data_IF_240829427518
#
_entry.id   IF_240829427518
#
_cell.length_a   1.000
_cell.length_b   1.000
_cell.length_c   1.000
_cell.angle_alpha   90.00
_cell.angle_beta   90.00
_cell.angle_gamma   90.00
#
_symmetry.space_group_name_H-M   'P 1'
#
loop_
_entity.id
_entity.type
_entity.pdbx_description
1 polymer ?
#
# COMPACT_ATOMS: atom_id res chain seq x y z
N UNK A 1 9.34 10.52 -6.04
CA UNK A 1 8.33 10.35 -7.89
C UNK A 1 6.80 12.04 -7.03
N UNK A 2 7.01 12.88 -7.74
CA UNK A 2 6.07 13.86 -7.72
C UNK A 2 4.97 13.12 -8.52
N UNK A 3 3.61 12.93 -8.64
CA UNK A 3 2.66 12.64 -9.52
C UNK A 3 2.65 13.61 -10.41
N UNK A 4 3.02 13.90 -11.35
CA UNK A 4 3.36 15.20 -12.33
C UNK A 4 2.08 15.29 -12.36
N UNK A 5 1.54 16.72 -12.42
CA UNK A 5 0.10 17.25 -12.84
C UNK A 5 -0.24 17.54 -14.01
N UNK A 6 -0.30 16.99 -15.20
CA UNK A 6 -1.30 17.47 -16.59
C UNK A 6 -2.24 16.55 -16.75
N UNK A 7 -3.74 17.19 -16.21
CA UNK A 7 -4.67 17.30 -16.32
C UNK A 7 -5.91 16.31 -15.99
N UNK A 8 -5.58 15.38 -14.86
CA UNK A 8 -6.64 14.77 -14.30
C UNK A 8 -6.14 14.69 -12.80
N UNK A 9 -6.82 15.21 -11.90
CA UNK A 9 -6.97 15.13 -10.34
C UNK A 9 -6.95 13.52 -10.18
N UNK A 10 -6.24 12.64 -10.24
CA UNK A 10 -6.36 11.38 -10.00
C UNK A 10 -6.39 11.68 -8.30
N UNK A 11 -7.06 11.41 -7.80
CA UNK A 11 -7.68 10.90 -6.01
C UNK A 11 -6.75 10.01 -5.04
N UNK A 12 -7.13 8.85 -6.51
CA UNK A 12 -6.09 7.46 -6.02
C UNK A 12 -4.70 7.88 -6.93
N UNK A 13 -3.30 7.53 -5.70
CA UNK A 13 -2.48 7.48 -6.44
C UNK A 13 -1.97 6.25 -7.19
N UNK A 14 -2.10 5.15 -5.85
CA UNK A 14 -2.59 3.52 -6.42
C UNK A 14 -3.33 2.68 -6.00
N UNK A 15 -3.07 1.64 -6.58
CA UNK A 15 -4.15 0.62 -6.16
C UNK A 15 -3.51 -0.98 -6.06
N UNK A 16 -3.22 -1.41 -5.17
CA UNK A 16 -2.39 -2.76 -4.07
C UNK A 16 -3.34 -3.65 -3.86
N UNK A 17 -3.11 -5.21 -4.48
CA UNK A 17 -3.83 -6.20 -3.80
C UNK A 17 -2.37 -6.53 -2.86
N UNK A 18 -2.62 -7.11 -1.28
CA UNK A 18 -1.52 -7.56 -0.88
C UNK A 18 -1.60 -8.92 -0.43
N UNK A 19 -1.05 -10.17 -0.84
CA UNK A 19 -1.20 -11.32 -0.12
C UNK A 19 -0.22 -11.45 0.67
N UNK A 20 -0.16 -13.14 1.19
CA UNK A 20 0.74 -13.18 2.25
C UNK A 20 1.45 -14.95 1.84
N UNK A 21 2.30 -15.11 1.74
CA UNK A 21 2.62 -16.08 1.63
C UNK A 21 3.46 -17.03 3.12
N UNK A 22 3.25 -17.93 3.33
CA UNK A 22 3.76 -18.11 4.85
C UNK A 22 4.94 -18.11 4.88
N UNK A 23 6.41 -18.46 3.57
CA UNK A 23 7.17 -18.54 3.86
C UNK A 23 7.89 -17.05 3.12
N UNK A 24 7.37 -16.53 2.62
CA UNK A 24 8.13 -14.95 1.71
C UNK A 24 7.10 -13.73 2.30
N UNK A 25 6.60 -13.83 3.62
CA UNK A 25 5.70 -12.67 3.74
C UNK A 25 4.85 -12.12 3.14
N UNK A 26 4.48 -11.06 3.45
CA UNK A 26 3.87 -9.88 2.43
C UNK A 26 4.37 -10.11 0.75
N UNK A 27 3.52 -9.82 -0.26
CA UNK A 27 3.64 -9.83 -1.49
C UNK A 27 2.20 -8.96 -2.10
N UNK A 28 3.25 -8.10 -3.22
CA UNK A 28 1.96 -7.75 -3.91
C UNK A 28 1.70 -8.28 -5.47
N UNK A 29 0.14 -8.78 -5.40
CA UNK A 29 0.17 -9.74 -5.98
C UNK A 29 -0.70 -8.85 -7.69
N UNK A 30 -1.02 -7.46 -7.03
CA UNK A 30 -1.49 -6.83 -8.22
C UNK A 30 -1.03 -5.22 -8.17
N UNK A 31 -1.18 -4.22 -8.64
CA UNK A 31 -0.54 -2.95 -8.44
C UNK A 31 -1.03 -2.12 -9.93
N UNK A 32 -1.44 -0.92 -9.20
CA UNK A 32 -1.71 -0.10 -10.50
C UNK A 32 -1.97 1.39 -10.15
N UNK A 33 -1.34 2.65 -10.87
CA UNK A 33 -0.97 2.49 -12.20
C UNK A 33 0.91 2.08 -12.01
N UNK A 34 1.22 2.09 -11.36
CA UNK A 34 3.08 2.05 -10.49
C UNK A 34 3.11 0.48 -10.80
N UNK A 35 3.99 -0.12 -11.48
CA UNK A 35 4.49 -0.93 -11.21
C UNK A 35 5.00 -1.62 -9.69
N UNK A 36 4.69 -3.05 -9.73
CA UNK A 36 5.42 -4.03 -8.42
C UNK A 36 6.59 -3.51 -8.37
N UNK A 37 7.66 -3.70 -8.85
CA UNK A 37 8.82 -3.51 -8.69
C UNK A 37 8.76 -1.62 -8.05
N UNK A 38 8.42 -1.04 -8.59
CA UNK A 38 8.38 0.67 -8.02
C UNK A 38 7.85 0.86 -6.49
N UNK A 39 7.22 -0.03 -6.29
CA UNK A 39 6.56 0.03 -4.94
C UNK A 39 7.15 -0.72 -3.67
N UNK A 40 7.55 -2.06 -4.21
CA UNK A 40 8.86 -3.09 -3.66
C UNK A 40 9.69 -2.09 -3.20
N UNK A 41 10.52 -1.34 -3.81
CA UNK A 41 12.03 -0.51 -3.55
C UNK A 41 11.70 0.92 -2.95
N UNK A 42 10.54 1.61 -3.37
CA UNK A 42 10.70 2.71 -2.36
C UNK A 42 9.78 2.93 -1.20
N UNK A 43 8.46 1.81 -1.21
CA UNK A 43 7.22 1.71 -0.58
C UNK A 43 7.07 0.11 0.70
N UNK A 44 8.37 -0.28 0.09
CA UNK A 44 8.31 -2.10 1.15
C UNK A 44 7.04 -2.24 2.46
N UNK A 45 7.44 -0.81 3.08
CA UNK A 45 6.49 -0.70 4.56
C UNK A 45 5.05 -0.59 4.47
N UNK A 46 4.50 -0.53 2.68
CA UNK A 46 3.23 -0.18 2.57
C UNK A 46 2.41 -1.40 2.91
N UNK A 47 2.97 -3.07 2.29
CA UNK A 47 2.79 -4.13 2.50
C UNK A 47 2.22 -4.72 4.25
N UNK A 48 3.28 -4.15 5.21
CA UNK A 48 2.88 -4.44 5.99
C UNK A 48 1.75 -3.49 6.88
N UNK A 49 1.70 -2.48 6.57
CA UNK A 49 0.47 -1.58 6.94
C UNK A 49 -0.67 -2.25 6.39
N UNK A 50 -0.74 -2.63 4.94
CA UNK A 50 -2.01 -2.89 4.42
C UNK A 50 -2.57 -4.25 4.65
N UNK A 51 -1.65 -5.54 5.90
CA UNK A 51 -1.96 -6.35 6.09
C UNK A 51 -1.25 -6.89 7.42
N UNK A 52 -1.42 -6.27 8.72
CA UNK A 52 -0.64 -6.38 10.16
C UNK A 52 -0.97 -7.42 10.38
N UNK A 53 0.66 -8.04 11.37
CA UNK A 53 0.20 -9.26 11.45
C UNK A 53 -0.63 -10.05 12.72
N UNK A 54 -1.50 -9.06 13.14
CA UNK A 54 -2.85 -8.88 13.94
C UNK A 54 -4.19 -9.11 12.92
N UNK A 55 -3.93 -9.48 11.93
CA UNK A 55 -4.88 -9.79 10.49
C UNK A 55 -5.61 -10.95 10.83
N UNK A 56 -4.56 -12.33 11.66
CA UNK A 56 -4.91 -13.16 12.11
C UNK A 56 -6.29 -13.23 13.41
N UNK A 57 -6.61 -12.37 13.53
CA UNK A 57 -7.54 -12.02 14.70
C UNK A 57 -8.80 -11.66 14.67
N UNK A 58 -9.21 -10.92 13.32
CA UNK A 58 -10.08 -10.59 12.59
C UNK A 58 -10.41 -11.58 11.39
N UNK A 59 -11.99 -11.41 11.08
CA UNK A 59 -12.18 -11.92 10.06
C UNK A 59 -12.26 -10.85 9.27
N UNK A 60 -12.39 -9.84 9.16
CA UNK A 60 -12.31 -8.68 8.59
C UNK A 60 -12.00 -7.30 9.40
N UNK A 61 -11.31 -6.38 8.43
CA UNK A 61 -10.90 -4.92 8.99
C UNK A 61 -10.55 -4.41 8.02
N UNK A 62 -10.53 -2.65 8.28
CA UNK A 62 -10.36 -1.47 7.46
C UNK A 62 -9.22 -1.17 8.26
N UNK A 63 -7.93 -0.46 7.64
CA UNK A 63 -6.63 0.27 8.36
C UNK A 63 -6.66 1.88 7.54
N UNK A 64 -6.29 2.27 8.74
CA UNK A 64 -6.10 3.48 7.58
C UNK A 64 -4.52 3.97 8.16
N UNK A 65 -3.40 4.75 7.49
CA UNK A 65 -2.14 4.86 7.40
C UNK A 65 -1.75 5.98 7.00
N UNK A 66 -0.65 6.60 7.30
CA UNK A 66 0.21 7.72 6.31
C UNK A 66 1.39 7.15 5.53
N UNK A 67 2.19 7.96 4.57
CA UNK A 67 2.91 7.29 4.20
C UNK A 67 3.49 8.82 4.03
N UNK A 68 4.52 8.41 4.65
CA UNK A 68 5.11 9.76 4.46
C UNK A 68 5.99 10.17 2.78
N UNK A 69 6.09 11.02 2.22
CA UNK A 69 6.41 11.25 1.15
C UNK A 69 8.08 11.05 0.61
N UNK A 70 8.65 10.41 -0.26
CA UNK A 70 10.20 10.73 -0.41
C UNK A 70 10.69 11.17 -0.82
N UNK A 71 10.29 12.29 -1.25
CA UNK A 71 10.85 13.21 -2.34
C UNK A 71 11.61 13.94 -0.87
N UNK A 72 12.77 14.64 -0.68
CA UNK A 72 13.25 14.79 0.36
C UNK A 72 13.82 16.78 -0.09
N UNK A 73 14.00 16.54 -1.00
CA UNK A 73 14.65 17.80 -2.21
C UNK A 73 13.75 19.26 -1.90
N UNK A 74 12.22 19.46 -1.85
CA UNK A 74 11.23 20.04 -1.61
C UNK A 74 10.96 19.98 0.01
N UNK A 75 11.63 21.10 0.43
CA UNK A 75 11.02 21.76 2.11
C UNK A 75 9.34 21.28 2.28
N UNK A 76 8.46 20.84 1.30
CA UNK A 76 7.64 20.33 1.85
C UNK A 76 7.17 19.45 2.27
N UNK A 77 6.87 19.14 3.43
CA UNK A 77 6.09 17.30 3.79
C UNK A 77 4.92 17.02 3.23
N UNK A 78 4.74 16.16 2.56
CA UNK A 78 3.62 15.56 1.61
C UNK A 78 3.72 14.64 2.53
N UNK A 79 2.34 14.21 2.59
CA UNK A 79 2.17 12.50 3.01
C UNK A 79 0.84 11.70 2.15
N UNK A 80 0.91 10.58 2.37
CA UNK A 80 -0.13 9.82 1.30
C UNK A 80 -0.95 9.23 2.28
N UNK A 81 -2.48 9.71 2.43
CA UNK A 81 -3.27 8.63 2.95
C UNK A 81 -3.65 7.40 2.71
N UNK A 82 -3.08 6.15 3.14
CA UNK A 82 -3.30 4.70 2.89
C UNK A 82 -4.86 4.11 3.46
N UNK A 83 -5.63 3.61 2.54
CA UNK A 83 -6.71 2.83 3.33
C UNK A 83 -6.50 1.29 3.26
N UNK A 84 -6.53 0.17 4.12
CA UNK A 84 -6.53 -1.16 3.45
C UNK A 84 -7.61 -1.67 4.06
N UNK A 85 -8.15 -2.67 3.45
CA UNK A 85 -9.14 -3.54 4.06
C UNK A 85 -8.93 -5.28 3.36
N UNK A 86 -9.49 -5.85 4.55
CA UNK A 86 -9.25 -7.41 4.79
C UNK A 86 -10.11 -8.18 4.64
N UNK A 87 -10.23 -9.43 4.12
CA UNK A 87 -11.38 -10.04 5.15
C UNK A 87 -10.29 -11.48 4.92
N UNK A 88 -10.82 -12.36 6.18
CA UNK A 88 -10.06 -13.72 5.69
C UNK A 88 -11.33 -14.38 5.21
N UNK A 89 -10.72 -15.70 4.02
CA UNK A 89 -11.43 -16.49 3.62
C UNK A 89 -11.75 -17.74 4.36
N UNK A 90 -12.39 -18.34 4.61
CA UNK A 90 -12.34 -19.89 4.94
C UNK A 90 -11.51 -20.71 3.97
N UNK A 91 -10.91 -21.62 4.18
CA UNK A 91 -10.13 -22.89 3.46
C UNK A 91 -10.61 -23.25 3.39
N UNK A 92 -11.86 -23.74 3.05
CA UNK A 92 -12.61 -25.14 3.32
C UNK A 92 -13.35 -25.35 1.79
#
# INVERSE_FOLDING_TARGET
MILDDTNSTSLVVNLVIVGFHHKKGHQIEYSYPLAKESLDEQWSNILSYALPDGAHNREKDLIYFHIPSLDKETNVQRTLFGIAAYRQIDAN
#
